data_IF_244372066142
#
_entry.id   IF_244372066142
#
_cell.length_a   1.000
_cell.length_b   1.000
_cell.length_c   1.000
_cell.angle_alpha   90.00
_cell.angle_beta   90.00
_cell.angle_gamma   90.00
#
_symmetry.space_group_name_H-M   'P 1'
#
loop_
_entity.id
_entity.type
_entity.pdbx_description
1 polymer ?
#
# COMPACT_ATOMS: atom_id res chain seq x y z
N UNK A 1 84.69 -65.23 -13.07
CA UNK A 1 83.72 -64.83 -11.78
C UNK A 1 82.54 -64.16 -12.53
N UNK A 2 81.08 -64.35 -12.47
CA UNK A 2 80.12 -63.93 -12.90
C UNK A 2 79.29 -64.04 -11.69
N UNK A 3 78.99 -63.34 -10.81
CA UNK A 3 77.80 -62.92 -9.42
C UNK A 3 76.21 -63.21 -10.11
N UNK A 4 76.30 -64.55 -9.53
CA UNK A 4 74.44 -64.35 -9.47
C UNK A 4 73.57 -64.03 -9.01
N UNK A 5 72.85 -63.03 -9.49
CA UNK A 5 72.01 -62.24 -8.33
C UNK A 5 70.99 -62.80 -8.40
N UNK A 6 70.54 -62.88 -7.07
CA UNK A 6 68.87 -63.62 -6.59
C UNK A 6 68.03 -62.45 -6.79
N UNK A 7 66.82 -62.60 -7.11
CA UNK A 7 65.68 -61.88 -7.39
C UNK A 7 65.23 -61.38 -5.96
N UNK A 8 64.74 -60.28 -5.66
CA UNK A 8 64.10 -60.24 -4.84
C UNK A 8 62.53 -60.95 -3.96
N UNK A 9 62.36 -61.70 -3.28
CA UNK A 9 60.52 -62.23 -2.66
C UNK A 9 59.62 -61.15 -3.49
N UNK A 10 59.04 -61.59 -3.84
CA UNK A 10 57.61 -61.36 -4.08
C UNK A 10 57.07 -61.07 -2.32
N UNK A 11 57.07 -59.83 -1.80
CA UNK A 11 55.81 -59.83 -0.56
C UNK A 11 54.70 -60.22 -1.15
N UNK A 12 54.65 -61.20 0.02
CA UNK A 12 52.90 -61.72 0.11
C UNK A 12 52.14 -60.83 0.54
N UNK A 13 50.94 -60.82 -0.49
CA UNK A 13 49.89 -59.97 0.52
C UNK A 13 49.15 -61.21 1.42
N UNK A 14 49.32 -60.35 2.89
CA UNK A 14 48.73 -61.17 3.74
C UNK A 14 47.09 -61.10 3.46
N UNK A 15 46.39 -62.10 3.63
CA UNK A 15 44.95 -61.81 3.03
C UNK A 15 44.18 -60.91 4.42
N UNK A 16 43.29 -60.11 4.49
CA UNK A 16 42.41 -59.20 5.34
C UNK A 16 41.65 -60.46 5.98
N UNK A 17 41.51 -60.17 6.95
CA UNK A 17 40.56 -61.56 7.97
C UNK A 17 38.95 -60.72 7.46
N UNK A 18 38.22 -61.62 7.07
CA UNK A 18 36.61 -61.65 7.38
C UNK A 18 36.27 -60.52 8.78
N UNK A 19 36.62 -61.03 9.49
CA UNK A 19 36.26 -59.93 10.60
C UNK A 19 36.73 -58.42 11.08
N UNK A 20 37.77 -58.27 9.87
CA UNK A 20 38.68 -56.70 9.97
C UNK A 20 37.73 -56.04 8.63
N UNK A 21 37.19 -56.70 8.05
CA UNK A 21 36.57 -56.49 6.54
C UNK A 21 34.92 -56.12 7.27
N UNK A 22 34.39 -57.00 7.94
CA UNK A 22 33.20 -56.37 8.88
C UNK A 22 33.30 -55.39 9.87
N UNK A 23 34.70 -55.19 10.57
CA UNK A 23 34.68 -54.23 11.44
C UNK A 23 34.74 -52.59 10.77
N UNK A 24 35.67 -52.59 9.48
CA UNK A 24 35.77 -51.43 8.99
C UNK A 24 34.59 -51.04 8.14
N UNK A 25 33.74 -52.10 7.36
CA UNK A 25 32.59 -51.38 7.02
C UNK A 25 31.40 -50.85 8.25
N UNK A 26 31.58 -51.47 8.88
CA UNK A 26 30.69 -51.21 10.51
C UNK A 26 31.06 -49.71 10.66
N UNK A 27 32.70 -49.20 10.77
CA UNK A 27 32.99 -48.28 11.30
C UNK A 27 32.62 -47.14 9.90
N UNK A 28 33.09 -47.92 8.82
CA UNK A 28 32.86 -46.46 7.80
C UNK A 28 31.37 -45.98 7.03
N UNK A 29 30.17 -46.84 7.54
CA UNK A 29 28.71 -46.69 7.82
C UNK A 29 28.31 -45.63 8.91
N UNK A 30 28.97 -46.12 9.90
CA UNK A 30 28.70 -44.98 11.10
C UNK A 30 29.22 -43.61 11.25
N UNK A 31 30.25 -43.82 10.44
CA UNK A 31 30.89 -42.35 9.53
C UNK A 31 30.64 -41.65 8.93
N UNK A 32 29.90 -42.41 7.77
CA UNK A 32 29.15 -42.20 6.86
C UNK A 32 27.78 -41.38 7.45
N UNK A 33 26.99 -42.00 8.07
CA UNK A 33 25.86 -41.93 8.55
C UNK A 33 26.18 -40.40 9.61
N UNK A 34 27.47 -39.98 10.59
CA UNK A 34 27.70 -39.26 11.18
C UNK A 34 28.04 -38.03 10.38
N UNK A 35 28.72 -38.07 8.71
CA UNK A 35 28.67 -36.92 7.90
C UNK A 35 27.32 -36.55 7.46
N UNK A 36 26.81 -37.88 6.97
CA UNK A 36 25.21 -37.27 6.49
C UNK A 36 24.24 -36.11 7.36
N UNK A 37 24.35 -36.46 9.04
CA UNK A 37 23.75 -35.41 9.68
C UNK A 37 24.68 -34.22 9.85
N UNK A 38 25.63 -34.12 10.01
CA UNK A 38 26.02 -32.81 9.44
C UNK A 38 26.00 -32.05 8.36
N UNK A 39 25.95 -32.97 7.23
CA UNK A 39 26.22 -32.10 5.92
C UNK A 39 24.49 -31.78 5.73
N UNK A 40 23.35 -32.86 6.54
CA UNK A 40 21.70 -32.27 6.14
C UNK A 40 21.46 -30.78 6.90
N UNK A 41 21.86 -30.99 8.63
CA UNK A 41 22.07 -29.89 9.37
C UNK A 41 22.82 -28.78 8.95
N UNK A 42 23.80 -28.65 8.15
CA UNK A 42 24.50 -27.52 7.62
C UNK A 42 23.16 -26.78 6.28
N UNK A 43 22.83 -28.02 5.80
CA UNK A 43 21.91 -27.44 4.43
C UNK A 43 21.06 -26.62 5.24
N UNK A 44 20.39 -27.21 5.84
CA UNK A 44 18.68 -26.77 6.89
C UNK A 44 19.32 -25.40 7.07
N UNK A 45 20.72 -25.44 8.09
CA UNK A 45 20.93 -23.93 8.50
C UNK A 45 21.13 -22.96 7.33
N UNK A 46 21.76 -23.18 6.60
CA UNK A 46 21.94 -22.22 5.24
C UNK A 46 20.97 -21.92 5.05
N UNK A 47 19.82 -22.99 4.13
CA UNK A 47 18.63 -22.52 3.64
C UNK A 47 17.66 -21.19 4.95
N UNK A 48 17.41 -21.58 6.23
CA UNK A 48 17.03 -20.75 7.57
C UNK A 48 17.64 -19.88 7.25
N UNK A 49 19.04 -19.70 6.93
CA UNK A 49 20.02 -18.12 6.85
C UNK A 49 19.46 -17.26 5.53
N UNK A 50 19.11 -17.87 4.76
CA UNK A 50 18.84 -17.23 3.49
C UNK A 50 17.36 -16.65 3.53
N UNK A 51 16.51 -17.78 4.75
CA UNK A 51 14.65 -17.59 4.79
C UNK A 51 14.79 -16.16 5.25
N UNK A 52 15.60 -16.22 6.30
CA UNK A 52 15.83 -14.84 7.42
C UNK A 52 16.38 -13.77 6.73
N UNK A 53 16.66 -13.53 5.46
CA UNK A 53 17.44 -12.91 4.99
C UNK A 53 16.83 -11.91 3.70
N UNK A 54 15.98 -12.93 3.37
CA UNK A 54 14.78 -12.77 2.12
C UNK A 54 13.49 -11.82 2.88
N UNK A 55 13.28 -12.78 4.40
CA UNK A 55 12.39 -12.41 4.85
C UNK A 55 12.13 -11.01 5.27
N UNK A 56 13.25 -10.32 6.03
CA UNK A 56 14.14 -9.34 6.48
C UNK A 56 13.94 -8.01 5.37
N UNK A 57 14.63 -8.63 4.28
CA UNK A 57 14.73 -7.47 3.11
C UNK A 57 13.28 -7.30 2.43
N UNK A 58 12.16 -8.06 2.15
CA UNK A 58 10.83 -8.34 2.04
C UNK A 58 10.04 -7.46 2.95
N UNK A 59 10.24 -7.76 4.26
CA UNK A 59 9.72 -6.78 5.11
C UNK A 59 10.11 -5.67 5.34
N UNK A 60 11.56 -5.25 4.83
CA UNK A 60 11.74 -3.66 5.17
C UNK A 60 11.30 -2.73 3.93
N UNK A 61 11.00 -3.39 2.69
CA UNK A 61 10.83 -3.19 1.56
C UNK A 61 9.24 -2.76 1.62
N UNK A 62 8.30 -3.69 2.06
CA UNK A 62 6.82 -3.66 2.39
C UNK A 62 6.54 -2.13 3.27
N UNK A 63 7.44 -2.16 4.17
CA UNK A 63 7.30 -1.38 5.63
C UNK A 63 7.96 0.05 4.89
N UNK A 64 8.33 0.28 3.68
CA UNK A 64 9.19 1.48 3.32
C UNK A 64 8.45 2.14 2.22
N UNK A 65 7.36 1.26 1.56
CA UNK A 65 6.47 1.85 0.11
C UNK A 65 4.90 1.88 1.30
N UNK A 66 4.69 1.44 2.03
CA UNK A 66 3.79 1.76 2.76
C UNK A 66 3.77 2.83 3.40
N UNK A 67 5.01 2.91 4.03
CA UNK A 67 5.64 4.50 4.84
C UNK A 67 5.34 5.62 3.85
N UNK A 68 5.70 5.35 2.78
CA UNK A 68 5.88 6.65 1.80
C UNK A 68 4.92 7.12 1.39
N UNK A 69 3.72 5.97 0.82
CA UNK A 69 2.84 6.69 0.48
C UNK A 69 1.58 7.34 1.52
N UNK A 70 1.90 6.64 2.72
CA UNK A 70 1.09 7.01 3.91
C UNK A 70 1.41 8.31 4.16
N UNK A 71 2.81 8.80 4.16
CA UNK A 71 3.37 9.91 4.67
C UNK A 71 2.98 11.05 3.60
N UNK A 72 2.20 10.65 2.70
CA UNK A 72 1.73 11.66 1.44
C UNK A 72 0.41 11.62 1.57
N UNK A 73 -0.21 10.65 2.34
CA UNK A 73 -2.15 11.15 2.51
C UNK A 73 -2.34 12.20 3.06
N UNK A 74 -3.09 12.44 1.99
CA UNK A 74 -3.95 13.89 2.12
C UNK A 74 -3.12 15.33 1.72
N UNK A 75 -2.12 15.60 1.23
CA UNK A 75 -1.09 16.05 0.50
C UNK A 75 -2.04 16.75 -0.83
N UNK A 76 -2.09 18.01 -0.65
CA UNK A 76 -2.74 19.18 -1.57
C UNK A 76 -2.06 19.86 -1.87
N UNK A 77 -1.13 19.85 -2.03
CA UNK A 77 -0.33 21.10 -2.51
C UNK A 77 -0.16 21.88 -1.11
N UNK A 78 0.09 23.57 -1.50
CA UNK A 78 0.49 24.18 0.20
C UNK A 78 -1.34 24.42 0.63
N UNK A 79 -2.22 23.57 0.84
CA UNK A 79 -3.92 23.47 1.21
C UNK A 79 -3.04 23.19 2.66
N UNK A 80 -3.81 24.09 3.59
CA UNK A 80 -3.67 23.24 5.00
C UNK A 80 -4.39 22.51 5.56
N UNK A 81 -4.09 22.15 6.51
CA UNK A 81 -5.71 21.33 7.38
C UNK A 81 -6.73 21.81 7.80
N UNK A 82 -6.21 23.03 8.44
CA UNK A 82 -7.95 23.60 8.44
C UNK A 82 -8.92 24.06 6.98
N UNK A 83 -8.21 24.27 5.94
CA UNK A 83 -9.08 24.48 5.26
C UNK A 83 -9.65 23.38 4.23
N UNK A 84 -8.63 21.70 4.63
CA UNK A 84 -9.25 20.63 4.03
C UNK A 84 -10.92 20.11 4.90
N UNK A 85 -10.34 21.12 6.05
CA UNK A 85 -12.12 20.68 7.35
C UNK A 85 -13.34 21.70 6.84
N UNK A 86 -12.56 23.00 6.03
CA UNK A 86 -13.70 23.96 5.54
C UNK A 86 -15.09 23.40 4.66
N UNK A 87 -15.86 23.77 5.52
CA UNK A 87 -16.94 23.91 4.53
C UNK A 87 -17.51 24.91 3.81
N UNK A 88 -18.76 24.81 3.08
CA UNK A 88 -19.56 26.06 2.59
C UNK A 88 -20.57 26.41 3.55
N UNK A 89 -21.55 27.47 3.39
CA UNK A 89 -22.10 28.18 4.24
C UNK A 89 -23.42 27.13 5.01
N UNK A 90 -23.51 26.32 4.00
CA UNK A 90 -24.63 24.91 4.58
C UNK A 90 -24.16 24.03 5.45
N UNK A 91 -22.61 24.26 5.63
CA UNK A 91 -21.75 22.86 6.50
C UNK A 91 -21.43 21.98 5.84
N UNK A 92 -21.55 22.05 4.56
CA UNK A 92 -21.22 21.01 3.61
C UNK A 92 -19.51 20.69 3.62
N UNK A 93 -18.79 19.43 3.56
CA UNK A 93 -17.45 19.63 3.19
C UNK A 93 -17.14 19.64 1.71
N UNK A 94 -17.94 18.75 1.28
CA UNK A 94 -17.54 18.66 -0.17
C UNK A 94 -17.70 20.48 -0.88
N UNK A 95 -18.77 21.10 -0.48
CA UNK A 95 -18.77 22.64 -1.09
C UNK A 95 -17.60 23.14 -0.62
N UNK A 96 -16.54 23.06 0.62
CA UNK A 96 -15.62 23.83 1.26
C UNK A 96 -14.61 23.38 -0.11
N UNK A 97 -12.95 23.54 0.64
CA UNK A 97 -12.17 24.16 0.10
C UNK A 97 -11.34 22.41 -1.07
N UNK A 98 -11.63 21.22 -0.63
CA UNK A 98 -11.23 20.74 -1.46
C UNK A 98 -12.54 20.27 -2.19
N UNK A 99 -12.55 20.43 -3.76
CA UNK A 99 -13.42 20.43 -4.65
C UNK A 99 -13.16 19.53 -5.84
N UNK A 100 -14.21 18.47 -6.06
CA UNK A 100 -14.26 17.50 -7.32
C UNK A 100 -14.99 17.93 -7.91
N UNK A 101 -14.90 17.79 -9.31
CA UNK A 101 -15.73 17.98 -10.21
C UNK A 101 -16.16 16.37 -10.96
N UNK A 102 -16.24 15.58 -10.15
CA UNK A 102 -16.68 14.10 -10.49
C UNK A 102 -17.81 14.38 -9.59
N UNK A 103 -18.42 15.37 -9.18
CA UNK A 103 -19.66 14.92 -8.84
C UNK A 103 -21.01 16.73 -9.27
N UNK A 104 -22.24 16.17 -9.58
CA UNK A 104 -22.94 17.22 -9.96
C UNK A 104 -22.96 18.21 -9.00
N UNK A 105 -23.39 19.73 -9.52
CA UNK A 105 -23.53 21.00 -8.64
C UNK A 105 -24.68 20.31 -7.84
N UNK A 106 -25.37 19.87 -7.72
CA UNK A 106 -26.58 19.42 -6.85
C UNK A 106 -26.20 18.40 -5.61
N UNK A 107 -25.47 17.56 -5.96
CA UNK A 107 -24.83 16.83 -5.41
C UNK A 107 -23.50 17.45 -4.36
N UNK A 108 -22.59 17.91 -5.31
CA UNK A 108 -21.80 18.89 -4.13
C UNK A 108 -22.59 19.34 -3.20
N UNK A 109 -23.21 19.99 -3.65
CA UNK A 109 -24.15 21.36 -2.45
C UNK A 109 -24.72 20.58 -1.66
N UNK A 110 -25.01 19.59 -1.80
CA UNK A 110 -26.54 18.29 -0.90
C UNK A 110 -25.70 17.63 -0.14
N UNK A 111 -23.95 17.65 -0.51
CA UNK A 111 -23.19 16.71 0.16
C UNK A 111 -23.38 15.35 -0.29
N UNK A 112 -23.93 15.02 -1.18
CA UNK A 112 -24.27 13.69 -1.77
C UNK A 112 -23.45 12.71 -2.45
N UNK A 113 -22.42 12.37 -1.59
CA UNK A 113 -20.84 11.83 -1.83
C UNK A 113 -21.01 10.42 -2.29
N UNK A 114 -21.98 10.02 -2.02
CA UNK A 114 -22.49 8.73 -2.80
C UNK A 114 -22.16 8.52 -3.84
N UNK A 115 -22.65 9.31 -4.85
CA UNK A 115 -23.28 9.18 -6.10
C UNK A 115 -21.05 9.76 -6.70
N UNK A 116 -20.57 9.82 -6.22
CA UNK A 116 -18.78 9.78 -6.26
C UNK A 116 -18.42 8.30 -6.61
N UNK A 117 -17.40 7.90 -7.45
CA UNK A 117 -16.47 6.51 -7.77
C UNK A 117 -15.83 6.79 -6.11
N UNK A 118 -15.99 5.62 -5.40
CA UNK A 118 -15.04 5.45 -4.27
C UNK A 118 -13.43 5.81 -4.33
N UNK A 119 -12.72 5.76 -5.26
CA UNK A 119 -11.30 6.03 -5.93
C UNK A 119 -11.28 7.48 -5.89
N UNK A 120 -12.38 8.10 -6.44
CA UNK A 120 -12.04 9.66 -6.56
C UNK A 120 -12.58 10.29 -5.15
N UNK A 121 -12.87 10.02 -3.97
CA UNK A 121 -13.28 10.47 -2.62
C UNK A 121 -12.30 11.51 -2.09
N UNK A 122 -11.50 12.45 -2.74
CA UNK A 122 -10.48 12.90 -2.36
C UNK A 122 -10.50 14.21 -1.26
N UNK A 123 -11.99 13.86 -1.16
CA UNK A 123 -12.50 14.62 0.55
C UNK A 123 -12.24 13.27 1.47
N UNK A 124 -11.92 12.64 1.47
CA UNK A 124 -11.41 11.35 2.28
C UNK A 124 -9.67 10.95 2.23
N UNK A 125 -8.57 11.52 2.62
CA UNK A 125 -7.57 11.50 2.04
C UNK A 125 -6.93 9.64 2.51
N UNK A 126 -7.61 9.07 3.23
CA UNK A 126 -7.28 8.30 4.10
C UNK A 126 -8.10 7.59 4.37
N UNK A 127 -8.49 6.21 3.90
CA UNK A 127 -9.39 5.53 4.72
C UNK A 127 -9.25 3.66 4.61
N UNK A 128 -9.42 3.29 5.95
CA UNK A 128 -9.47 1.92 6.10
C UNK A 128 -10.75 0.66 5.97
N UNK A 129 -10.43 -0.57 5.89
CA UNK A 129 -11.41 -1.41 5.97
C UNK A 129 -10.57 -2.16 7.22
N UNK A 130 -11.42 -2.94 8.23
CA UNK A 130 -10.68 -3.68 8.97
C UNK A 130 -11.27 -5.04 8.29
N UNK A 131 -10.63 -5.89 8.52
CA UNK A 131 -10.74 -7.69 8.36
C UNK A 131 -11.84 -7.61 9.65
N UNK A 132 -12.39 -9.31 8.76
CA UNK A 132 -13.45 -9.63 10.28
C UNK A 132 -12.64 -10.49 11.27
N UNK A 133 -12.96 -9.94 12.53
CA UNK A 133 -11.94 -11.17 13.56
C UNK A 133 -10.99 -10.33 13.80
N UNK A 134 -10.63 -9.13 13.58
CA UNK A 134 -9.28 -8.10 13.38
C UNK A 134 -9.52 -6.84 14.57
N UNK A 135 -10.50 -6.93 15.50
CA UNK A 135 -10.47 -5.87 16.44
C UNK A 135 -9.27 -6.18 17.44
N UNK A 136 -9.05 -5.00 18.13
CA UNK A 136 -7.81 -5.25 19.16
C UNK A 136 -8.49 -5.98 20.05
N UNK A 137 -7.21 -6.80 20.74
CA UNK A 137 -7.57 -8.19 21.00
C UNK A 137 -8.15 -9.35 20.51
N UNK A 138 -8.60 -9.24 19.26
CA UNK A 138 -8.91 -10.29 18.20
C UNK A 138 -8.05 -11.61 18.23
N UNK A 139 -8.33 -12.35 18.02
CA UNK A 139 -7.15 -13.70 17.69
C UNK A 139 -8.25 -13.94 15.94
N UNK A 140 -7.01 -14.38 15.02
CA UNK A 140 -7.27 -14.88 13.58
C UNK A 140 -6.52 -15.97 13.62
N UNK A 141 -7.22 -16.66 12.54
CA UNK A 141 -6.26 -18.13 12.19
C UNK A 141 -6.42 -17.79 10.75
N UNK A 142 -4.82 -18.18 10.61
CA UNK A 142 -4.76 -18.14 9.12
C UNK A 142 -4.75 -19.63 8.30
N UNK A 143 -5.62 -19.57 7.44
CA UNK A 143 -6.02 -20.71 6.80
C UNK A 143 -4.44 -21.12 5.93
N UNK A 144 -4.05 -22.70 5.85
CA UNK A 144 -3.20 -23.12 5.22
C UNK A 144 -3.53 -22.66 3.63
N UNK A 145 -4.21 -22.59 3.24
CA UNK A 145 -4.70 -21.94 1.58
C UNK A 145 -5.40 -20.93 1.73
N UNK A 146 -5.01 -19.60 1.80
CA UNK A 146 -5.58 -18.45 1.67
C UNK A 146 -6.83 -18.23 0.23
N UNK A 147 -7.95 -17.61 1.14
CA UNK A 147 -8.78 -17.57 0.46
C UNK A 147 -9.34 -15.50 -0.22
N UNK A 148 -9.92 -15.51 -1.15
CA UNK A 148 -10.43 -14.23 -1.47
C UNK A 148 -11.81 -14.35 -0.59
N UNK A 149 -11.84 -12.71 -0.28
CA UNK A 149 -12.62 -12.46 0.99
C UNK A 149 -13.86 -12.18 -0.34
N UNK A 150 -15.06 -11.90 0.53
CA UNK A 150 -16.19 -11.18 -0.10
C UNK A 150 -16.68 -9.61 0.72
N UNK A 151 -17.12 -8.94 0.05
CA UNK A 151 -17.22 -7.25 0.64
C UNK A 151 -17.30 -7.22 1.95
N UNK A 152 -18.42 -8.48 2.90
CA UNK A 152 -18.87 -8.76 4.18
C UNK A 152 -17.72 -8.81 4.69
N UNK A 153 -17.08 -9.06 4.39
CA UNK A 153 -15.67 -10.09 5.58
C UNK A 153 -14.83 -8.49 5.78
N UNK A 154 -15.38 -7.41 5.36
CA UNK A 154 -14.49 -6.32 6.06
C UNK A 154 -15.53 -5.04 6.36
N UNK A 155 -15.21 -4.92 7.72
CA UNK A 155 -16.05 -3.47 8.00
C UNK A 155 -15.03 -2.00 8.04
N UNK A 156 -15.37 -1.22 7.31
CA UNK A 156 -17.33 -0.81 6.68
C UNK A 156 -16.81 -1.87 5.68
N UNK A 157 -18.03 -2.62 4.78
CA UNK A 157 -17.89 -3.37 3.50
C UNK A 157 -17.03 -2.80 2.92
N UNK A 158 -16.64 -3.16 1.58
CA UNK A 158 -15.83 -3.09 0.71
C UNK A 158 -16.66 -2.26 -0.56
N UNK A 159 -16.79 -0.86 -0.88
CA UNK A 159 -16.58 -1.29 -2.47
C UNK A 159 -16.40 -1.61 -3.25
N UNK A 160 -17.37 -1.89 -4.34
CA UNK A 160 -17.05 -2.41 -5.69
C UNK A 160 -15.66 -2.59 -5.85
N UNK A 161 -15.29 -1.03 -6.60
CA UNK A 161 -13.85 -1.30 -6.73
C UNK A 161 -12.58 -1.56 -6.52
N UNK A 162 -13.27 -2.20 -4.66
CA UNK A 162 -11.83 -3.25 -3.83
C UNK A 162 -11.96 -4.12 -4.15
N UNK A 163 -13.80 -4.79 -3.81
CA UNK A 163 -14.08 -6.15 -3.83
C UNK A 163 -13.57 -6.95 -5.26
N UNK A 164 -13.58 -6.16 -5.82
CA UNK A 164 -13.29 -6.53 -7.31
C UNK A 164 -11.75 -6.73 -7.78
N UNK A 165 -10.76 -5.99 -6.51
CA UNK A 165 -9.25 -6.45 -6.78
C UNK A 165 -8.89 -7.82 -6.17
N UNK A 166 -9.83 -8.67 -5.69
CA UNK A 166 -10.37 -9.98 -4.81
C UNK A 166 -9.06 -10.32 -3.98
N UNK A 167 -8.90 -9.37 -3.01
CA UNK A 167 -8.31 -9.63 -1.68
C UNK A 167 -8.50 -10.34 -0.97
N UNK A 168 -7.67 -11.22 -0.10
CA UNK A 168 -7.69 -12.13 0.49
C UNK A 168 -8.02 -11.96 1.40
N UNK A 169 -9.33 -12.75 2.67
CA UNK A 169 -9.80 -11.84 3.75
C UNK A 169 -8.66 -12.47 4.81
N UNK A 170 -9.13 -11.63 6.01
CA UNK A 170 -8.34 -11.62 7.21
C UNK A 170 -6.97 -10.76 7.05
N UNK A 171 -6.77 -9.62 6.34
CA UNK A 171 -5.98 -9.18 6.01
C UNK A 171 -6.73 -7.32 6.14
N UNK A 172 -6.40 -6.35 6.32
CA UNK A 172 -7.37 -5.38 6.05
C UNK A 172 -6.44 -4.71 5.13
N UNK A 173 -7.24 -3.62 4.64
CA UNK A 173 -6.56 -2.57 3.49
C UNK A 173 -6.93 -0.97 3.69
N UNK A 174 -5.98 -0.62 3.17
CA UNK A 174 -6.18 0.86 3.44
C UNK A 174 -5.73 1.86 1.99
N UNK A 175 -6.63 2.73 1.60
CA UNK A 175 -6.94 3.42 0.45
C UNK A 175 -6.55 5.41 0.89
N UNK A 176 -5.59 5.44 -0.05
CA UNK A 176 -4.82 6.79 0.41
C UNK A 176 -4.90 7.51 -1.21
N UNK A 177 -5.42 8.68 -0.79
CA UNK A 177 -5.41 9.76 -1.73
C UNK A 177 -4.88 11.07 -1.53
N UNK A 178 -3.76 11.55 -2.32
CA UNK A 178 -2.83 12.31 -2.12
C UNK A 178 -2.72 13.23 -3.64
N UNK A 179 -2.15 14.63 -3.62
CA UNK A 179 -1.74 14.90 -4.85
C UNK A 179 0.07 14.42 -5.14
N UNK A 180 0.94 14.15 -6.06
CA UNK A 180 1.68 14.21 -6.33
C UNK A 180 2.67 15.25 -5.53
N UNK A 181 4.20 14.54 -5.03
CA UNK A 181 4.88 15.52 -4.64
C UNK A 181 5.77 16.41 -5.60
N UNK A 182 5.84 15.87 -6.99
CA UNK A 182 5.85 16.22 -7.95
C UNK A 182 4.60 17.84 -8.85
N UNK A 183 4.68 19.22 -8.71
CA UNK A 183 3.63 19.59 -8.87
C UNK A 183 4.47 21.02 -10.43
N UNK A 184 3.68 21.53 -10.98
CA UNK A 184 3.85 22.33 -12.22
C UNK A 184 3.26 23.83 -11.81
N UNK A 185 3.68 24.54 -12.04
CA UNK A 185 2.87 26.05 -11.97
C UNK A 185 2.16 26.65 -13.18
N UNK A 186 0.88 26.47 -12.70
CA UNK A 186 -0.08 27.07 -13.49
C UNK A 186 0.90 28.71 -14.17
N UNK A 187 0.91 28.84 -15.86
CA UNK A 187 0.96 30.20 -16.25
C UNK A 187 -0.10 30.74 -16.55
N UNK A 188 -0.82 30.37 -17.03
CA UNK A 188 -2.36 30.76 -17.89
C UNK A 188 -3.54 29.82 -17.15
N UNK A 189 -4.69 30.52 -17.16
CA UNK A 189 -6.02 30.32 -17.32
C UNK A 189 -7.34 30.68 -17.75
N UNK A 190 -7.68 30.41 -18.96
CA UNK A 190 -8.49 30.46 -19.60
C UNK A 190 -9.92 30.09 -19.13
N UNK A 191 -10.99 30.45 -18.74
CA UNK A 191 -12.22 29.76 -18.76
C UNK A 191 -13.46 29.58 -19.55
N UNK A 192 -14.38 29.40 -20.12
CA UNK A 192 -15.22 28.81 -20.72
C UNK A 192 -15.90 27.76 -20.66
N UNK A 193 -16.24 27.09 -21.96
CA UNK A 193 -17.36 26.14 -22.11
C UNK A 193 -16.00 24.95 -22.06
N UNK A 194 -14.91 24.97 -22.48
CA UNK A 194 -13.66 24.10 -22.41
C UNK A 194 -12.21 24.89 -21.63
N UNK A 195 -12.37 24.98 -20.26
CA UNK A 195 -11.71 25.44 -19.47
C UNK A 195 -9.98 25.16 -19.96
N UNK A 196 -9.12 25.88 -19.95
CA UNK A 196 -7.59 25.61 -19.95
C UNK A 196 -7.00 26.19 -19.11
N UNK A 197 -5.90 24.78 -18.76
CA UNK A 197 -4.61 25.37 -18.12
C UNK A 197 -3.88 25.22 -18.89
N UNK A 198 -2.86 26.53 -18.40
CA UNK A 198 -1.50 26.35 -19.33
C UNK A 198 -0.49 26.55 -18.27
N UNK A 199 0.84 25.70 -18.59
CA UNK A 199 1.94 25.41 -17.66
C UNK A 199 3.45 25.58 -18.51
N UNK A 200 4.63 25.62 -18.14
CA UNK A 200 5.71 25.69 -18.91
C UNK A 200 6.11 24.37 -19.21
N UNK A 201 6.40 24.78 -20.81
CA UNK A 201 6.81 23.70 -21.53
C UNK A 201 7.63 22.32 -21.06
N UNK A 202 6.79 21.03 -20.99
CA UNK A 202 6.85 19.95 -20.24
C UNK A 202 8.31 18.75 -21.10
N UNK A 203 8.09 19.21 -22.55
CA UNK A 203 8.57 18.90 -23.51
C UNK A 203 10.27 18.20 -23.34
N UNK A 204 11.07 19.03 -22.91
CA UNK A 204 12.20 19.53 -22.11
C UNK A 204 12.62 19.05 -20.81
N UNK A 205 11.64 19.08 -20.14
CA UNK A 205 11.44 18.75 -18.19
C UNK A 205 11.60 16.92 -18.26
N UNK A 206 12.85 16.61 -17.39
CA UNK A 206 13.51 15.67 -17.23
C UNK A 206 11.82 14.45 -16.54
N UNK A 207 12.50 13.78 -15.70
CA UNK A 207 11.36 12.82 -14.91
C UNK A 207 10.33 13.56 -13.91
N UNK A 208 10.18 14.64 -13.93
CA UNK A 208 9.21 16.01 -13.54
C UNK A 208 8.00 16.28 -13.95
N UNK A 209 7.93 15.73 -15.43
CA UNK A 209 6.16 15.79 -15.88
C UNK A 209 4.98 15.34 -15.25
N UNK A 210 4.33 16.47 -14.96
CA UNK A 210 2.95 16.10 -14.08
C UNK A 210 1.46 15.88 -15.42
N UNK A 211 1.55 16.95 -16.20
CA UNK A 211 0.81 16.14 -17.09
C UNK A 211 0.94 15.28 -18.15
N UNK A 212 2.07 15.64 -18.90
CA UNK A 212 2.38 14.33 -19.88
C UNK A 212 2.96 13.42 -19.40
N UNK A 213 2.35 11.85 -19.45
CA UNK A 213 2.35 10.79 -18.83
C UNK A 213 1.77 10.59 -17.43
N UNK A 214 0.99 11.68 -17.36
CA UNK A 214 0.27 11.68 -16.03
C UNK A 214 -1.22 10.53 -16.04
N UNK A 215 -1.55 9.77 -14.96
CA UNK A 215 -3.15 8.84 -14.62
C UNK A 215 -4.54 9.24 -14.77
N UNK A 216 -4.43 10.69 -16.07
CA UNK A 216 -5.26 11.31 -16.52
C UNK A 216 -6.39 11.70 -15.34
N UNK A 217 -5.92 11.74 -14.43
CA UNK A 217 -6.43 12.48 -13.15
C UNK A 217 -5.75 13.67 -12.75
N UNK A 218 -5.89 14.68 -12.13
CA UNK A 218 -5.25 15.88 -12.05
C UNK A 218 -6.37 16.87 -11.00
N UNK A 219 -5.12 17.43 -10.21
CA UNK A 219 -5.89 18.59 -9.80
C UNK A 219 -5.06 19.75 -9.47
N UNK A 220 -5.66 20.96 -9.63
CA UNK A 220 -5.02 22.33 -9.50
C UNK A 220 -5.55 23.16 -8.00
N UNK A 221 -4.18 22.98 -7.37
CA UNK A 221 -4.25 24.20 -6.01
C UNK A 221 -3.16 24.98 -5.94
N UNK A 222 -4.14 25.77 -4.80
CA UNK A 222 -2.69 27.10 -4.11
C UNK A 222 -3.62 26.89 -2.93
N UNK A 223 -3.10 27.58 -2.12
CA UNK A 223 -2.99 27.76 -0.65
C UNK A 223 -4.04 27.89 -0.06
N UNK A 224 -5.24 28.38 -0.93
CA UNK A 224 -6.81 28.58 0.00
C UNK A 224 -7.44 26.95 -0.44
N UNK A 225 -7.43 26.55 -1.54
CA UNK A 225 -8.06 25.26 -1.98
C UNK A 225 -7.45 24.36 -2.94
N UNK A 226 -7.98 23.37 -3.39
CA UNK A 226 -7.59 22.54 -4.41
C UNK A 226 -9.07 22.01 -5.42
N UNK A 227 -9.14 21.68 -6.62
CA UNK A 227 -9.88 20.92 -7.16
C UNK A 227 -9.37 19.93 -7.97
N UNK A 228 -10.05 18.70 -7.34
CA UNK A 228 -9.56 17.47 -8.46
C UNK A 228 -10.78 17.20 -9.96
N UNK A 229 -9.89 17.34 -10.67
CA UNK A 229 -10.55 16.66 -12.41
C UNK A 229 -9.88 15.41 -12.92
N UNK A 230 -10.59 15.35 -14.18
CA UNK A 230 -10.16 14.19 -15.42
C UNK A 230 -9.84 15.50 -16.11
N UNK A 231 -8.80 15.09 -16.94
CA UNK A 231 -8.36 15.91 -18.23
C UNK A 231 -9.19 15.52 -19.50
N UNK A 232 -9.89 16.61 -19.94
CA UNK A 232 -10.42 16.10 -21.54
C UNK A 232 -9.79 15.47 -22.66
N UNK A 233 -8.86 16.35 -22.64
CA UNK A 233 -8.33 15.44 -24.15
C UNK A 233 -6.66 15.19 -23.24
N UNK A 234 -5.88 14.30 -23.80
CA UNK A 234 -4.32 14.34 -23.55
C UNK A 234 -3.81 15.74 -23.60
N UNK A 235 -3.02 15.34 -21.95
CA UNK A 235 -2.88 16.91 -22.43
C UNK A 235 -0.97 16.91 -23.43
N UNK A 236 -1.31 18.37 -23.53
CA UNK A 236 0.12 18.61 -24.61
C UNK A 236 1.08 19.51 -23.56
N UNK A 237 2.22 19.73 -24.41
CA UNK A 237 4.06 20.21 -23.43
C UNK A 237 2.94 21.65 -22.54
N UNK A 238 2.46 21.83 -23.17
CA UNK A 238 1.96 23.19 -22.38
C UNK A 238 0.67 23.52 -22.21
N UNK A 239 -0.36 23.22 -22.44
CA UNK A 239 -1.56 22.92 -21.72
C UNK A 239 -2.40 21.55 -21.64
N UNK A 240 -3.46 21.97 -20.72
CA UNK A 240 -4.35 21.22 -20.37
C UNK A 240 -6.24 21.61 -20.52
N UNK A 241 -7.04 20.71 -21.36
CA UNK A 241 -8.26 20.81 -21.01
C UNK A 241 -9.26 20.36 -20.45
N UNK A 242 -9.93 20.79 -19.67
CA UNK A 242 -10.85 20.63 -18.67
C UNK A 242 -12.38 21.03 -19.06
N UNK A 243 -13.01 20.02 -19.82
CA UNK A 243 -14.72 20.37 -19.99
C UNK A 243 -14.89 19.46 -19.07
N UNK A 244 -16.78 19.64 -18.91
CA UNK A 244 -17.49 18.62 -18.58
C UNK A 244 -17.64 17.55 -19.25
N UNK A 245 -17.53 16.16 -19.08
CA UNK A 245 -17.67 15.09 -20.17
C UNK A 245 -16.59 13.93 -19.43
N UNK A 246 -16.70 12.54 -19.67
CA UNK A 246 -16.22 11.78 -19.22
C UNK A 246 -16.61 11.35 -17.26
N UNK A 247 -15.92 11.48 -16.73
CA UNK A 247 -16.02 11.45 -15.39
C UNK A 247 -16.38 12.84 -14.69
N UNK A 248 -15.73 14.31 -15.25
CA UNK A 248 -16.08 15.44 -15.20
C UNK A 248 -18.15 15.77 -15.01
N UNK A 249 -18.36 16.29 -14.37
CA UNK A 249 -20.09 16.39 -13.67
C UNK A 249 -20.38 17.65 -13.87
N UNK A 250 -18.93 18.69 -13.48
CA UNK A 250 -18.91 19.71 -13.53
C UNK A 250 -17.69 20.59 -13.88
N UNK A 251 -17.67 21.61 -14.35
CA UNK A 251 -16.49 22.49 -14.83
C UNK A 251 -15.61 23.40 -13.92
N UNK A 252 -14.39 23.74 -14.45
CA UNK A 252 -13.67 24.39 -13.61
C UNK A 252 -14.07 26.05 -13.72
N UNK A 253 -14.91 26.33 -15.00
CA UNK A 253 -15.29 27.43 -14.78
C UNK A 253 -16.62 27.95 -13.93
N UNK A 254 -17.28 27.40 -13.28
CA UNK A 254 -18.22 27.40 -12.27
C UNK A 254 -16.90 27.85 -11.01
N UNK A 255 -15.43 28.07 -10.69
CA UNK A 255 -14.95 28.10 -9.67
C UNK A 255 -14.44 29.76 -9.58
N UNK A 256 -15.42 30.22 -10.41
CA UNK A 256 -15.10 31.80 -10.27
C UNK A 256 -15.87 32.67 -10.29
N UNK A 257 -17.35 32.39 -10.21
CA UNK A 257 -18.45 33.52 -10.35
C UNK A 257 -19.67 32.91 -10.12
N UNK A 258 -19.85 32.08 -8.84
CA UNK A 258 -20.99 31.49 -7.90
C UNK A 258 -21.07 30.70 -7.12
N UNK A 259 -19.63 30.91 -6.41
CA UNK A 259 -19.83 30.51 -5.17
C UNK A 259 -18.91 30.80 -3.87
N UNK A 260 -18.27 32.10 -4.29
CA UNK A 260 -17.32 32.62 -2.82
C UNK A 260 -16.17 32.43 -3.16
N UNK A 261 -15.72 31.34 -4.17
CA UNK A 261 -13.93 30.28 -3.87
C UNK A 261 -13.62 31.46 -4.95
N UNK A 262 -12.03 31.31 -4.35
CA UNK A 262 -10.85 32.28 -5.22
C UNK A 262 -10.58 31.67 -6.95
N UNK A 263 -11.24 32.33 -8.32
CA UNK A 263 -10.46 31.76 -9.63
C UNK A 263 -9.19 31.78 -9.11
N UNK A 264 -8.57 30.81 -9.55
CA UNK A 264 -7.21 30.26 -9.40
C UNK A 264 -6.58 31.76 -10.50
N UNK A 265 -5.84 31.99 -9.85
CA UNK A 265 -4.85 33.04 -10.92
C UNK A 265 -3.63 32.91 -11.27
N UNK A 266 -3.29 32.95 -12.40
CA UNK A 266 -1.89 32.38 -13.13
C UNK A 266 -0.73 32.74 -11.84
N UNK A 267 0.33 31.91 -11.84
CA UNK A 267 1.29 32.04 -10.63
C UNK A 267 1.06 31.92 -9.32
N UNK A 268 0.11 31.78 -9.13
CA UNK A 268 -0.66 31.05 -7.75
C UNK A 268 -0.72 29.80 -6.88
N UNK A 269 -1.42 29.36 -8.31
CA UNK A 269 -1.74 27.97 -8.38
C UNK A 269 -0.77 26.63 -9.14
N UNK A 270 -0.63 25.20 -8.51
CA UNK A 270 -0.06 24.74 -9.18
C UNK A 270 -1.05 23.57 -9.83
N UNK A 271 -0.13 22.63 -10.69
CA UNK A 271 -0.97 21.13 -11.24
C UNK A 271 -0.30 20.21 -10.51
N UNK A 272 -0.84 19.36 -10.16
CA UNK A 272 -0.37 17.99 -9.34
C UNK A 272 -0.88 16.71 -10.33
N UNK A 273 -0.58 15.71 -10.04
CA UNK A 273 -1.31 14.62 -10.32
C UNK A 273 -2.09 14.01 -9.48
N UNK A 274 -3.70 14.04 -9.06
CA UNK A 274 -4.36 13.04 -8.28
C UNK A 274 -3.96 11.44 -8.21
N UNK A 275 -3.69 10.93 -7.30
CA UNK A 275 -3.31 10.02 -6.76
C UNK A 275 -4.30 9.29 -6.16
N UNK A 276 -5.07 8.01 -6.36
CA UNK A 276 -6.00 7.32 -5.69
C UNK A 276 -5.23 6.26 -5.39
N UNK A 277 -4.63 5.08 -3.90
CA UNK A 277 -3.80 4.06 -3.92
C UNK A 277 -4.44 3.25 -3.14
N UNK A 278 -4.82 2.12 -3.34
CA UNK A 278 -4.97 0.95 -2.57
C UNK A 278 -4.06 -0.14 -2.07
N UNK A 279 -3.72 -0.28 -1.10
CA UNK A 279 -2.79 -1.23 -0.28
C UNK A 279 -3.67 -2.38 -0.04
N UNK A 280 -3.14 -3.56 -0.69
CA UNK A 280 -4.15 -5.01 0.17
C UNK A 280 -3.57 -6.30 -0.39
N UNK A 281 -3.74 -7.14 0.54
CA UNK A 281 -3.00 -8.44 0.27
C UNK A 281 -3.43 -9.57 -0.56
N UNK A 282 -3.51 -9.61 -1.61
CA UNK A 282 -3.70 -11.28 -2.60
C UNK A 282 -2.78 -12.34 -2.97
N UNK A 283 -3.38 -12.86 -3.05
CA UNK A 283 -2.74 -13.96 -3.70
C UNK A 283 -1.79 -13.95 -5.23
N UNK A 284 -0.63 -14.08 -5.11
CA UNK A 284 -0.06 -13.92 -6.80
C UNK A 284 -0.38 -15.17 -7.66
N UNK A 285 -0.74 -15.06 -8.74
CA UNK A 285 -1.25 -15.80 -9.46
C UNK A 285 -0.49 -16.99 -10.10
N UNK A 286 0.67 -16.81 -9.86
CA UNK A 286 2.43 -18.24 -10.44
C UNK A 286 2.47 -18.98 -9.03
N UNK A 287 2.59 -18.41 -8.53
CA UNK A 287 3.51 -18.58 -7.38
C UNK A 287 2.44 -19.29 -6.22
N UNK A 288 1.01 -18.40 -5.91
CA UNK A 288 0.20 -18.90 -5.14
C UNK A 288 0.81 -18.71 -3.78
N UNK A 289 1.36 -17.44 -3.64
CA UNK A 289 1.86 -16.73 -2.15
C UNK A 289 1.66 -15.50 -2.09
N UNK A 290 0.32 -15.07 -0.83
CA UNK A 290 0.26 -13.90 -0.23
C UNK A 290 1.59 -13.20 -0.58
N UNK A 291 1.23 -12.07 -1.38
CA UNK A 291 1.47 -10.44 -1.45
C UNK A 291 1.10 -9.55 -1.40
N UNK A 292 1.70 -8.68 -0.96
CA UNK A 292 1.55 -6.70 -0.69
C UNK A 292 1.15 -6.79 -2.15
N UNK A 293 -0.24 -6.21 -2.83
CA UNK A 293 -0.58 -5.33 -3.50
C UNK A 293 -0.40 -4.35 -3.49
N UNK A 294 -0.30 -3.37 -4.60
CA UNK A 294 -0.45 -2.22 -4.82
C UNK A 294 -1.61 -1.94 -6.19
N UNK A 295 -2.87 -1.04 -5.60
CA UNK A 295 -4.01 -0.87 -6.81
C UNK A 295 -4.02 0.35 -7.00
N UNK A 296 -3.66 1.35 -8.36
CA UNK A 296 -3.97 2.87 -8.89
C UNK A 296 -5.07 2.83 -10.08
N UNK A 297 -5.86 3.84 -9.36
CA UNK A 297 -6.55 4.03 -9.99
C UNK A 297 -6.55 5.34 -10.65
N UNK A 298 -6.63 5.29 -11.82
CA UNK A 298 -6.44 6.21 -13.09
C UNK A 298 -7.31 6.51 -14.42
N UNK A 299 -7.32 7.33 -14.84
CA UNK A 299 -8.19 7.45 -16.02
C UNK A 299 -7.44 7.65 -17.51
N UNK A 300 -8.04 7.13 -18.12
CA UNK A 300 -8.14 8.28 -19.54
C UNK A 300 -8.70 9.35 -19.85
N UNK A 301 -8.14 10.35 -20.25
CA UNK A 301 -8.94 11.59 -20.80
C UNK A 301 -10.00 11.40 -21.27
N UNK A 302 -10.83 11.90 -20.68
CA UNK A 302 -12.70 12.34 -21.62
C UNK A 302 -13.20 10.59 -21.10
N UNK A 303 -12.51 9.83 -20.58
CA UNK A 303 -13.30 8.26 -20.01
C UNK A 303 -14.56 8.37 -19.19
N UNK A 304 -15.57 7.71 -19.41
CA UNK A 304 -16.57 7.83 -18.19
C UNK A 304 -16.70 6.45 -17.22
N UNK A 305 -15.67 5.81 -17.37
CA UNK A 305 -15.16 5.12 -16.29
C UNK A 305 -13.62 4.92 -15.69
N UNK A 306 -13.13 4.47 -14.35
CA UNK A 306 -11.98 4.24 -14.56
C UNK A 306 -10.91 3.18 -14.39
N UNK A 307 -9.59 3.23 -14.80
CA UNK A 307 -8.55 2.09 -14.90
C UNK A 307 -7.85 1.87 -13.59
N UNK A 308 -7.86 0.68 -13.71
CA UNK A 308 -7.26 0.04 -12.43
C UNK A 308 -6.32 -0.13 -13.12
N UNK A 309 -4.66 0.15 -12.39
CA UNK A 309 -3.70 -0.59 -12.62
C UNK A 309 -3.26 -1.17 -11.62
N UNK A 310 -2.84 -2.89 -11.40
CA UNK A 310 -2.08 -3.53 -10.19
C UNK A 310 -1.01 -3.81 -10.48
N UNK A 311 -0.23 -3.85 -9.41
CA UNK A 311 1.18 -4.29 -9.32
C UNK A 311 1.30 -4.86 -7.81
N UNK A 312 2.15 -5.93 -7.66
CA UNK A 312 2.73 -6.70 -6.71
C UNK A 312 4.09 -6.15 -6.45
N UNK A 313 3.61 -5.49 -5.03
CA UNK A 313 4.94 -4.80 -4.55
C UNK A 313 6.07 -5.40 -3.89
N UNK A 314 5.98 -6.27 -3.10
CA UNK A 314 6.32 -6.88 -2.07
C UNK A 314 6.07 -8.61 -1.82
N UNK A 315 6.36 -9.73 -2.31
CA UNK A 315 6.40 -10.90 -1.98
C UNK A 315 6.47 -11.63 -0.41
N UNK A 316 5.25 -12.25 -0.57
CA UNK A 316 5.57 -13.22 0.78
C UNK A 316 4.66 -12.54 2.39
N UNK A 317 4.36 -11.31 2.24
CA UNK A 317 3.43 -10.30 2.82
C UNK A 317 1.93 -11.40 3.11
N UNK A 318 1.91 -12.09 4.27
CA UNK A 318 0.72 -12.65 4.69
C UNK A 318 -0.05 -11.90 5.11
N UNK A 319 0.00 -11.27 6.35
CA UNK A 319 -1.09 -10.83 6.68
C UNK A 319 -0.70 -8.91 6.82
N UNK A 320 -1.35 -8.09 7.10
CA UNK A 320 -1.39 -6.42 7.46
C UNK A 320 -2.73 -6.30 7.55
N UNK A 321 -2.46 -5.41 8.65
CA UNK A 321 -3.11 -5.06 9.99
C UNK A 321 -2.61 -3.39 10.16
N UNK A 322 -4.11 -2.47 10.36
CA UNK A 322 -3.86 -0.88 10.85
C UNK A 322 -4.19 -0.46 11.85
N UNK A 323 -4.32 0.31 12.63
CA UNK A 323 -4.48 1.09 13.84
C UNK A 323 -4.08 2.59 13.29
N UNK A 324 -5.49 3.24 13.25
CA UNK A 324 -5.47 4.86 12.98
C UNK A 324 -5.52 5.41 13.94
N UNK A 325 -4.26 7.14 14.43
CA UNK A 325 -4.41 7.42 15.93
C UNK A 325 -5.72 8.69 15.30
N UNK A 326 -6.19 8.65 15.66
CA UNK A 326 -7.59 9.95 15.63
C UNK A 326 -7.30 10.88 16.69
N UNK A 327 -7.58 12.31 16.44
CA UNK A 327 -7.27 13.46 16.98
C UNK A 327 -8.26 13.67 18.00
N UNK A 328 -8.38 13.97 18.88
CA UNK A 328 -9.31 14.38 20.24
C UNK A 328 -10.53 15.41 20.53
N UNK A 329 -9.92 16.38 19.40
CA UNK A 329 -10.61 18.10 19.13
C UNK A 329 -11.96 17.39 18.43
N UNK A 330 -13.09 17.92 19.39
CA UNK A 330 -14.63 17.90 18.14
C UNK A 330 -14.50 17.59 16.99
N UNK A 331 -14.99 16.77 16.28
CA UNK A 331 -15.42 16.73 14.89
C UNK A 331 -15.90 17.95 13.91
N UNK A 332 -16.91 18.42 15.31
CA UNK A 332 -16.97 20.19 14.55
C UNK A 332 -16.26 21.11 14.77
N UNK A 333 -14.68 20.95 15.42
CA UNK A 333 -13.74 21.90 15.24
C UNK A 333 -12.31 21.27 14.29
N UNK A 334 -11.47 22.68 14.31
CA UNK A 334 -10.31 22.12 13.65
C UNK A 334 -9.55 20.79 14.55
N UNK A 335 -8.76 20.07 14.00
CA UNK A 335 -7.76 19.09 14.85
C UNK A 335 -6.60 19.82 15.43
N UNK A 336 -6.62 19.40 16.66
CA UNK A 336 -5.99 20.10 17.90
C UNK A 336 -4.62 19.53 17.85
N UNK A 337 -4.15 18.67 17.19
CA UNK A 337 -3.10 17.59 16.75
C UNK A 337 -2.72 16.87 17.74
N UNK A 338 -3.43 16.81 18.86
CA UNK A 338 -3.07 15.53 20.04
C UNK A 338 -4.23 14.64 19.99
N UNK A 339 -3.45 13.65 19.52
CA UNK A 339 -3.95 11.80 19.46
C UNK A 339 -3.96 11.24 20.41
N UNK A 340 -5.35 10.63 21.16
CA UNK A 340 -5.33 10.44 22.44
C UNK A 340 -5.57 8.79 22.30
N UNK A 341 -6.13 8.53 20.69
CA UNK A 341 -6.60 6.86 20.88
C UNK A 341 -6.48 6.26 19.46
N UNK A 342 -6.30 5.53 19.49
CA UNK A 342 -5.96 4.42 18.46
C UNK A 342 -7.32 3.47 17.95
N UNK A 343 -7.71 3.69 16.78
CA UNK A 343 -8.85 3.16 16.25
C UNK A 343 -8.66 2.48 15.21
N UNK A 344 -9.63 0.95 15.01
CA UNK A 344 -9.20 -0.11 14.16
C UNK A 344 -10.32 0.66 13.28
N UNK A 345 -10.59 0.10 11.76
CA UNK A 345 -11.46 0.90 10.51
C UNK A 345 -12.78 0.89 10.97
N UNK A 346 -13.58 -0.37 11.58
CA UNK A 346 -14.57 -0.38 12.09
C UNK A 346 -15.02 0.44 12.73
N UNK A 347 -14.29 0.59 13.73
CA UNK A 347 -14.37 1.57 14.87
C UNK A 347 -15.00 3.00 14.39
N UNK A 348 -13.96 3.50 13.26
CA UNK A 348 -14.08 4.86 12.32
C UNK A 348 -15.40 4.52 11.77
N UNK A 349 -15.62 3.73 10.83
CA UNK A 349 -16.34 3.04 10.08
C UNK A 349 -16.89 4.01 8.63
N UNK A 350 -17.31 3.34 8.13
CA UNK A 350 -17.67 3.76 6.65
C UNK A 350 -17.60 5.33 6.07
N UNK A 351 -18.12 5.70 4.48
CA UNK A 351 -17.96 6.99 4.17
C UNK A 351 -19.13 7.91 4.80
N UNK A 352 -19.62 7.51 5.38
CA UNK A 352 -20.77 8.68 6.28
C UNK A 352 -20.17 8.88 7.54
N UNK A 353 -18.70 8.32 7.95
CA UNK A 353 -18.03 8.95 9.00
C UNK A 353 -16.85 9.85 8.28
N UNK A 354 -16.75 10.10 7.44
CA UNK A 354 -15.80 11.17 6.48
C UNK A 354 -15.25 11.65 7.73
N UNK A 355 -15.83 12.99 8.30
CA UNK A 355 -15.16 13.70 9.40
C UNK A 355 -14.44 12.89 10.36
N UNK A 356 -14.40 11.80 10.97
CA UNK A 356 -13.33 11.18 11.70
C UNK A 356 -12.45 10.66 10.98
N UNK A 357 -12.07 10.24 10.02
CA UNK A 357 -11.24 9.64 8.99
C UNK A 357 -10.50 11.25 8.30
N UNK A 358 -11.03 12.29 8.58
CA UNK A 358 -9.98 13.63 8.74
C UNK A 358 -9.24 13.72 10.03
N UNK A 359 -9.64 13.21 11.05
CA UNK A 359 -9.10 13.25 12.15
C UNK A 359 -8.04 12.61 12.32
N UNK A 360 -7.65 11.49 11.43
CA UNK A 360 -6.85 10.29 11.34
C UNK A 360 -5.42 11.49 11.01
N UNK A 361 -4.71 10.97 12.48
CA UNK A 361 -3.33 11.92 12.06
C UNK A 361 -1.93 10.69 11.81
N UNK A 362 -2.70 9.76 12.67
CA UNK A 362 -1.00 8.63 12.36
C UNK A 362 -1.46 7.68 11.81
N UNK A 363 -1.01 6.40 11.36
CA UNK A 363 -1.53 5.17 11.02
C UNK A 363 -0.27 4.37 12.00
N UNK A 364 -1.00 3.14 12.33
CA UNK A 364 0.30 2.18 12.79
C UNK A 364 0.13 1.00 12.30
N UNK A 365 1.03 0.32 11.72
CA UNK A 365 1.48 -0.29 10.22
C UNK A 365 1.58 -1.36 11.02
N UNK A 366 1.22 -3.12 11.17
CA UNK A 366 1.58 -4.13 11.25
C UNK A 366 1.46 -5.36 9.86
N UNK A 367 2.68 -5.97 10.12
CA UNK A 367 3.12 -6.65 8.89
C UNK A 367 3.51 -7.87 9.93
N UNK A 368 2.65 -9.38 8.95
CA UNK A 368 3.26 -10.75 8.74
C UNK A 368 4.06 -11.09 7.34
N UNK A 369 5.50 -11.31 7.61
CA UNK A 369 5.70 -11.52 6.23
C UNK A 369 6.33 -12.75 6.33
N UNK A 370 6.01 -13.94 5.72
CA UNK A 370 6.40 -15.43 5.93
C UNK A 370 7.86 -15.85 4.94
N UNK A 371 8.42 -16.66 5.16
CA UNK A 371 9.75 -17.12 4.15
C UNK A 371 9.30 -17.25 3.20
N UNK A 372 10.08 -18.30 2.06
CA UNK A 372 9.48 -19.06 0.58
C UNK A 372 9.23 -19.99 0.51
N UNK A 373 8.59 -20.73 -0.01
CA UNK A 373 8.33 -22.15 0.05
C UNK A 373 9.29 -23.31 -0.13
N UNK A 374 10.25 -22.91 -0.76
CA UNK A 374 11.54 -23.97 -0.20
C UNK A 374 12.32 -23.96 1.00
N UNK A 375 11.87 -23.25 2.18
CA UNK A 375 12.54 -22.74 2.99
C UNK A 375 12.68 -22.73 4.39
N UNK A 376 11.46 -23.91 4.51
CA UNK A 376 10.87 -24.93 5.59
C UNK A 376 11.69 -25.19 6.56
N UNK A 377 11.88 -24.68 7.67
CA UNK A 377 12.86 -24.83 9.23
C UNK A 377 12.23 -26.35 9.22
N UNK A 378 12.91 -27.21 9.60
CA UNK A 378 12.16 -28.25 10.42
C UNK A 378 12.11 -27.92 12.24
N UNK A 379 12.89 -27.17 12.46
CA UNK A 379 12.73 -26.44 13.59
C UNK A 379 11.15 -25.40 14.01
N UNK A 380 10.21 -26.23 14.77
CA UNK A 380 8.71 -25.82 15.22
C UNK A 380 9.08 -24.16 15.55
N UNK A 381 8.79 -23.56 14.51
CA UNK A 381 8.45 -22.17 15.00
C UNK A 381 7.77 -22.06 16.94
N UNK A 382 8.53 -21.26 17.35
CA UNK A 382 7.90 -20.92 18.92
C UNK A 382 6.63 -21.14 19.23
N UNK A 383 6.02 -22.13 19.99
CA UNK A 383 4.60 -22.12 20.66
C UNK A 383 3.73 -20.92 21.29
N UNK A 384 4.32 -19.79 20.36
CA UNK A 384 3.65 -18.71 21.21
C UNK A 384 3.23 -17.92 19.93
N UNK A 385 1.67 -18.04 19.70
CA UNK A 385 1.30 -17.47 18.36
C UNK A 385 1.90 -15.85 18.22
N UNK A 386 1.91 -15.45 16.97
CA UNK A 386 2.83 -14.20 16.69
C UNK A 386 1.64 -12.85 16.72
N UNK A 387 1.74 -11.91 17.43
CA UNK A 387 0.97 -10.86 17.49
C UNK A 387 1.35 -10.09 16.52
N UNK A 388 -0.06 -9.16 15.61
CA UNK A 388 0.58 -8.15 14.89
C UNK A 388 -0.64 -7.10 14.96
N UNK A 389 0.31 -5.88 15.56
CA UNK A 389 -0.36 -5.15 16.25
C UNK A 389 -0.95 -5.29 17.81
N UNK A 390 -2.62 -5.08 17.77
CA UNK A 390 -3.38 -5.97 18.61
C UNK A 390 -3.90 -6.98 18.33
N UNK A 391 -3.25 -7.89 17.34
CA UNK A 391 -4.16 -9.01 16.70
C UNK A 391 -3.13 -10.34 17.25
N UNK A 392 -3.87 -11.30 18.06
CA UNK A 392 -2.80 -12.70 17.89
C UNK A 392 -3.29 -13.27 16.63
N UNK A 393 -2.27 -14.02 15.83
CA UNK A 393 -2.56 -14.56 14.85
C UNK A 393 -2.13 -16.13 15.19
N UNK A 394 -2.84 -17.05 14.67
CA UNK A 394 -2.30 -18.58 14.96
C UNK A 394 -2.22 -18.89 13.31
N UNK A 395 -0.72 -18.86 13.11
CA UNK A 395 -0.73 -19.14 11.66
C UNK A 395 -0.73 -20.95 11.10
N UNK A 396 -0.65 -21.29 9.62
CA UNK A 396 -0.61 -22.33 9.56
C UNK A 396 0.66 -23.32 9.97
N UNK A 397 0.44 -25.00 10.41
CA UNK A 397 1.59 -25.80 10.60
C UNK A 397 2.29 -26.28 9.36
N UNK A 398 3.17 -25.19 8.86
CA UNK A 398 3.73 -25.42 6.93
C UNK A 398 5.29 -25.28 7.50
N UNK A 399 5.56 -25.34 8.45
CA UNK A 399 6.72 -24.90 8.76
C UNK A 399 7.97 -23.53 8.30
N UNK A 400 7.27 -22.84 8.00
CA UNK A 400 7.68 -21.51 7.14
C UNK A 400 7.70 -20.12 8.66
N UNK A 401 9.02 -19.61 8.15
CA UNK A 401 9.70 -19.13 8.80
C UNK A 401 8.62 -17.51 8.52
N UNK A 402 8.50 -16.75 9.24
CA UNK A 402 7.23 -15.70 10.06
C UNK A 402 8.54 -14.62 10.83
N UNK A 403 7.92 -13.49 10.48
CA UNK A 403 8.69 -12.41 11.12
C UNK A 403 7.24 -11.17 11.21
N UNK A 404 7.42 -10.63 12.25
CA UNK A 404 6.39 -9.04 12.50
C UNK A 404 7.29 -7.84 12.28
N UNK A 405 6.86 -7.35 11.49
CA UNK A 405 7.05 -5.58 11.47
C UNK A 405 6.20 -4.46 11.82
N UNK A 406 6.50 -4.14 12.67
CA UNK A 406 5.52 -2.72 13.24
C UNK A 406 6.33 -1.32 13.04
N UNK A 407 5.41 -0.42 12.62
CA UNK A 407 5.96 1.15 12.28
C UNK A 407 4.38 2.04 13.12
N UNK A 408 4.82 2.89 13.21
CA UNK A 408 3.94 4.45 13.34
C UNK A 408 4.41 5.02 12.68
N UNK A 409 3.28 5.91 11.87
CA UNK A 409 3.31 6.84 10.46
C UNK A 409 2.82 7.66 11.09
N UNK A 410 3.64 8.97 11.39
CA UNK A 410 2.60 10.57 11.32
C UNK A 410 2.26 11.33 10.14
N UNK A 411 1.21 11.38 9.60
CA UNK A 411 0.51 12.37 8.43
C UNK A 411 1.36 13.93 8.34
N UNK A 412 2.14 13.96 7.97
CA UNK A 412 2.66 15.15 7.86
C UNK A 412 1.53 16.32 7.94
N UNK A 413 1.29 16.09 6.74
CA UNK A 413 -0.18 17.16 6.24
C UNK A 413 -1.06 17.43 7.03
N UNK A 414 -1.24 16.50 8.47
CA UNK A 414 -2.27 16.25 9.29
C UNK A 414 -1.75 17.29 10.96
N UNK A 415 -0.51 16.94 11.15
CA UNK A 415 0.08 17.46 12.65
C UNK A 415 0.41 18.75 12.73
N UNK A 416 0.90 19.46 11.95
CA UNK A 416 1.63 20.46 11.88
C UNK A 416 1.05 21.93 10.99
N UNK A 417 0.03 22.46 12.07
CA UNK A 417 -0.74 23.82 11.46
C UNK A 417 0.09 24.23 11.19
N UNK A 418 0.17 24.59 9.81
CA UNK A 418 0.56 25.65 8.82
C UNK A 418 -0.07 26.77 8.71
#
# INVERSE_FOLDING_TARGET
MKSNARPPAAAASTGLSLIELMIALLISSLLLLGVIQVFSASRTAYQLSQAIARNQENGRFAMDFLTRDIRMAGHAGCVNDQSLLSTDASGNPTGGNIRSLFLTAADRNSNTVANQPFPLRFDVSIQGFEAAGTQNGGTLTLPATPVAGVASDWSPALPTELAGLNPIKGSDIIVLRYFSPIEEMVTGFAPGSNPTISYPDESAAGSTKVAIGGSGLYAIADCKGATVFQASAAPTATGMQVAVGGLNKTSLAFLGTYDGALAFRPGNASLFRAESVAYYIALNAQTNTPSLYRARWTSVPAATSLTTTVEEVVEGVELMQFAYGEDSAPLTGPPSGYISNTNTANTLGGLTNAPRWRRVGAVQIGLLVRGASSETAATRQAAVAPSVLAVTVTPPGDGQYRSVYETTVALRNRLFGN
#
